data_IF_348792067597
#
_entry.id   IF_348792067597
#
_cell.length_a   1.000
_cell.length_b   1.000
_cell.length_c   1.000
_cell.angle_alpha   90.00
_cell.angle_beta   90.00
_cell.angle_gamma   90.00
#
_symmetry.space_group_name_H-M   'P 1'
#
loop_
_entity.id
_entity.type
_entity.pdbx_description
1 polymer ?
#
# COMPACT_ATOMS: atom_id res chain seq x y z
N UNK A 1 -9.29 -18.01 -17.82
CA UNK A 1 -9.75 -16.69 -17.99
C UNK A 1 -10.98 -16.13 -17.78
N UNK A 2 -11.38 -16.11 -15.96
CA UNK A 2 -12.17 -15.26 -15.84
C UNK A 2 -12.45 -13.82 -15.59
N UNK A 3 -12.84 -13.19 -16.88
CA UNK A 3 -13.19 -11.61 -16.97
C UNK A 3 -13.69 -11.72 -15.08
N UNK A 4 -12.63 -10.59 -14.92
CA UNK A 4 -13.47 -10.13 -13.91
C UNK A 4 -14.55 -9.18 -13.62
N UNK A 5 -15.63 -9.35 -13.38
CA UNK A 5 -17.03 -9.24 -13.67
C UNK A 5 -17.53 -7.70 -13.82
N UNK A 6 -17.52 -6.97 -14.42
CA UNK A 6 -18.12 -5.83 -14.74
C UNK A 6 -18.23 -4.81 -13.43
N UNK A 7 -18.78 -5.81 -12.61
CA UNK A 7 -18.60 -5.00 -10.84
C UNK A 7 -17.37 -4.87 -10.40
N UNK A 8 -16.15 -5.74 -10.62
CA UNK A 8 -14.91 -5.83 -10.18
C UNK A 8 -14.00 -4.78 -10.74
N UNK A 9 -14.25 -4.79 -12.02
CA UNK A 9 -13.83 -3.14 -12.74
C UNK A 9 -14.09 -2.13 -12.59
N UNK A 10 -15.60 -1.99 -12.04
CA UNK A 10 -16.40 -0.72 -11.74
C UNK A 10 -15.70 -0.26 -10.40
N UNK A 11 -15.45 -1.29 -9.52
CA UNK A 11 -15.18 -1.30 -8.04
C UNK A 11 -13.28 -0.64 -8.11
N UNK A 12 -12.74 -1.11 -8.66
CA UNK A 12 -11.18 -0.40 -9.15
C UNK A 12 -11.33 0.70 -9.93
N UNK A 13 -12.18 1.53 -11.17
CA UNK A 13 -12.03 2.55 -11.18
C UNK A 13 -12.89 3.01 -10.46
N UNK A 14 -13.71 2.84 -10.00
CA UNK A 14 -14.33 3.53 -8.77
C UNK A 14 -13.14 4.26 -7.79
N UNK A 15 -12.80 3.67 -7.19
CA UNK A 15 -10.90 3.44 -6.38
C UNK A 15 -10.12 4.26 -6.88
N UNK A 16 -9.96 3.96 -7.80
CA UNK A 16 -8.93 5.27 -9.15
C UNK A 16 -9.71 6.69 -8.77
N UNK A 17 -10.70 6.49 -9.27
CA UNK A 17 -11.31 7.84 -9.66
C UNK A 17 -11.74 8.66 -8.13
N UNK A 18 -11.94 8.15 -6.82
CA UNK A 18 -11.39 8.96 -5.69
C UNK A 18 -9.87 9.36 -5.28
N UNK A 19 -9.18 7.95 -5.83
CA UNK A 19 -7.72 8.67 -5.23
C UNK A 19 -7.24 9.50 -6.40
N UNK A 20 -7.88 9.39 -7.48
CA UNK A 20 -7.15 10.74 -8.38
C UNK A 20 -7.65 12.02 -7.72
N UNK A 21 -9.36 12.01 -7.49
CA UNK A 21 -10.26 12.94 -7.37
C UNK A 21 -9.06 13.42 -5.95
N UNK A 22 -9.38 12.66 -5.00
CA UNK A 22 -8.24 13.26 -4.04
C UNK A 22 -7.01 13.63 -3.91
N UNK A 23 -6.26 13.25 -4.61
CA UNK A 23 -4.97 13.98 -5.17
C UNK A 23 -5.44 15.67 -5.76
N UNK A 24 -5.80 15.33 -6.53
CA UNK A 24 -6.44 17.22 -7.24
C UNK A 24 -6.90 17.61 -6.41
N UNK A 25 -7.54 17.51 -5.08
CA UNK A 25 -8.29 18.28 -4.31
C UNK A 25 -6.78 18.82 -3.48
N UNK A 26 -6.10 17.64 -2.93
CA UNK A 26 -4.90 18.06 -2.23
C UNK A 26 -3.56 18.93 -3.01
N UNK A 27 -3.54 18.66 -4.39
CA UNK A 27 -2.74 19.45 -5.30
C UNK A 27 -3.10 20.98 -5.37
N UNK A 28 -4.79 21.01 -5.53
CA UNK A 28 -4.90 22.62 -5.60
C UNK A 28 -4.88 22.96 -4.27
N UNK A 29 -5.12 22.58 -2.70
CA UNK A 29 -4.73 23.30 -1.76
C UNK A 29 -3.20 23.64 -1.61
N UNK A 30 -2.39 23.09 -2.36
CA UNK A 30 -1.00 22.90 -2.51
C UNK A 30 -0.52 24.20 -3.40
N UNK A 31 -1.27 24.45 -4.30
CA UNK A 31 -0.99 25.81 -5.13
C UNK A 31 -1.96 26.95 -4.64
N UNK A 32 -2.48 26.78 -3.59
CA UNK A 32 -3.16 27.54 -2.97
C UNK A 32 -2.85 28.26 -1.50
N UNK A 33 -1.88 27.52 -0.82
CA UNK A 33 -1.34 27.96 1.05
C UNK A 33 -0.18 27.60 0.82
N UNK A 34 0.63 27.64 2.28
CA UNK A 34 2.14 27.42 2.29
C UNK A 34 2.01 25.69 2.31
N UNK A 35 3.10 25.09 1.70
CA UNK A 35 3.45 24.35 1.19
C UNK A 35 3.61 23.38 2.95
N UNK A 36 2.42 22.10 3.29
CA UNK A 36 2.90 21.47 4.69
C UNK A 36 4.14 20.12 4.97
N UNK A 37 4.53 20.21 4.57
CA UNK A 37 5.74 18.91 5.04
C UNK A 37 4.97 17.65 4.86
N UNK A 38 5.46 16.73 3.88
CA UNK A 38 4.52 15.65 3.86
C UNK A 38 3.16 15.69 2.63
N UNK A 39 3.11 16.77 2.38
CA UNK A 39 1.44 16.79 1.50
C UNK A 39 1.97 16.12 -0.01
N UNK A 40 3.26 16.68 -0.61
CA UNK A 40 3.89 15.93 -1.77
C UNK A 40 3.41 14.32 -2.31
N UNK A 41 4.38 14.01 -0.87
CA UNK A 41 4.44 12.43 -1.24
C UNK A 41 3.35 11.65 -0.59
N UNK A 42 2.20 12.60 -0.52
CA UNK A 42 0.89 11.93 -0.22
C UNK A 42 0.22 11.84 -1.23
N UNK A 43 0.25 12.95 -1.92
CA UNK A 43 -0.30 13.14 -3.41
C UNK A 43 0.47 11.97 -4.29
N UNK A 44 1.60 11.70 -4.41
CA UNK A 44 2.16 10.88 -5.35
C UNK A 44 1.67 9.76 -4.80
N UNK A 45 1.81 9.21 -3.35
CA UNK A 45 0.85 8.14 -3.15
C UNK A 45 -0.31 7.94 -3.73
N UNK A 46 -1.04 8.56 -3.66
CA UNK A 46 -2.72 8.72 -3.99
C UNK A 46 -2.75 8.64 -5.49
N UNK A 47 -1.53 9.46 -6.22
CA UNK A 47 -1.72 9.18 -7.81
C UNK A 47 -1.38 7.68 -8.56
N UNK A 48 0.04 7.05 -7.49
CA UNK A 48 0.38 5.45 -7.38
C UNK A 48 -0.54 4.91 -7.43
N UNK A 49 -0.93 4.81 -6.24
CA UNK A 49 -2.56 4.54 -5.80
C UNK A 49 -3.36 4.25 -7.04
N UNK A 50 -4.20 5.52 -7.51
CA UNK A 50 -5.19 5.72 -8.78
C UNK A 50 -4.34 4.62 -9.26
N UNK A 51 -2.77 4.72 -10.44
CA UNK A 51 -2.17 4.41 -11.55
C UNK A 51 -2.23 2.50 -10.89
N UNK A 52 -2.10 2.34 -10.23
CA UNK A 52 -2.46 0.88 -9.57
C UNK A 52 -3.38 0.41 -10.01
N UNK A 53 -4.76 0.73 -9.57
CA UNK A 53 -5.91 0.55 -9.31
C UNK A 53 -6.47 0.51 -11.03
N UNK A 54 -6.30 1.46 -12.13
CA UNK A 54 -6.43 1.34 -13.60
C UNK A 54 -6.11 0.44 -14.14
N UNK A 55 -4.33 0.11 -13.68
CA UNK A 55 -3.23 -0.96 -14.52
C UNK A 55 -3.85 -2.09 -13.86
N UNK A 56 -4.74 -2.36 -12.80
CA UNK A 56 -5.46 -4.23 -12.34
C UNK A 56 -6.60 -4.33 -13.39
N UNK A 57 -7.56 -3.13 -14.46
CA UNK A 57 -8.71 -3.64 -14.32
C UNK A 57 -8.31 -4.73 -15.31
N UNK A 58 -9.35 -5.41 -15.91
CA UNK A 58 -9.53 -6.34 -17.11
C UNK A 58 -9.45 -5.68 -18.00
N UNK A 59 -9.83 -4.40 -18.04
CA UNK A 59 -10.18 -3.85 -19.34
C UNK A 59 -8.65 -3.08 -19.61
N UNK A 60 -7.77 -2.79 -18.91
CA UNK A 60 -6.48 -2.34 -18.96
C UNK A 60 -5.69 -3.49 -19.86
N UNK A 61 -5.73 -4.51 -18.32
CA UNK A 61 -5.39 -5.97 -19.14
C UNK A 61 -5.31 -6.33 -20.36
N UNK A 62 -6.82 -6.44 -20.84
CA UNK A 62 -6.79 -7.05 -22.29
C UNK A 62 -6.40 -5.99 -23.15
N UNK A 63 -6.15 -4.93 -23.17
CA UNK A 63 -5.24 -4.05 -24.33
C UNK A 63 -4.26 -4.32 -23.89
N UNK A 64 -3.43 -4.20 -22.66
CA UNK A 64 -2.02 -4.52 -22.57
C UNK A 64 -1.50 -6.04 -23.06
N UNK A 65 -2.43 -7.08 -23.15
CA UNK A 65 -2.43 -8.37 -23.34
C UNK A 65 -2.48 -8.79 -24.62
N UNK A 66 -3.02 -7.70 -25.83
CA UNK A 66 -2.46 -7.56 -27.40
C UNK A 66 -1.75 -7.23 -27.85
N UNK A 67 -0.53 -6.03 -26.67
CA UNK A 67 0.21 -5.74 -27.24
C UNK A 67 1.57 -6.55 -26.74
N UNK A 68 1.88 -7.17 -25.33
CA UNK A 68 2.84 -7.86 -24.68
C UNK A 68 2.43 -9.36 -23.82
N UNK A 69 1.97 -10.74 -23.90
CA UNK A 69 1.29 -11.54 -22.85
C UNK A 69 2.32 -11.39 -21.60
N UNK A 70 1.47 -11.14 -20.58
CA UNK A 70 1.74 -11.35 -19.07
C UNK A 70 2.50 -9.34 -18.66
N UNK A 71 2.74 -8.43 -19.92
CA UNK A 71 3.25 -6.60 -19.38
C UNK A 71 2.16 -6.41 -17.94
N UNK A 72 0.78 -6.78 -18.10
CA UNK A 72 0.11 -6.34 -16.42
C UNK A 72 0.35 -6.89 -15.31
N UNK A 73 1.42 -8.09 -15.17
CA UNK A 73 1.83 -8.91 -13.85
C UNK A 73 3.25 -7.77 -13.54
N UNK A 74 4.35 -7.59 -14.68
CA UNK A 74 5.24 -6.78 -14.80
C UNK A 74 5.06 -5.49 -13.65
N UNK A 75 3.75 -4.71 -14.95
CA UNK A 75 3.78 -3.77 -14.52
C UNK A 75 2.39 -3.35 -12.90
N UNK A 76 1.91 -4.21 -12.26
CA UNK A 76 0.59 -4.47 -11.38
C UNK A 76 2.10 -4.67 -10.31
N UNK A 77 3.19 -5.35 -10.58
CA UNK A 77 4.28 -5.34 -9.36
C UNK A 77 5.19 -4.17 -9.40
N UNK A 78 5.21 -3.63 -10.55
CA UNK A 78 6.15 -2.34 -10.43
C UNK A 78 5.25 -1.21 -9.67
N UNK A 79 4.31 -0.86 -10.05
CA UNK A 79 2.80 -0.16 -8.98
C UNK A 79 2.92 -0.55 -7.77
N UNK A 80 3.15 -1.91 -7.25
CA UNK A 80 3.07 -1.91 -6.01
C UNK A 80 4.29 -1.71 -5.11
N UNK A 81 5.33 -2.14 -5.45
CA UNK A 81 6.41 -1.41 -4.94
C UNK A 81 6.59 0.21 -4.71
N UNK A 82 6.15 0.79 -6.11
CA UNK A 82 6.23 2.07 -6.23
C UNK A 82 4.92 2.73 -4.67
N UNK A 83 3.82 1.87 -4.68
CA UNK A 83 3.45 2.64 -3.65
C UNK A 83 3.71 1.84 -1.92
N UNK A 84 4.32 0.76 -1.98
CA UNK A 84 5.47 0.50 -1.10
C UNK A 84 6.52 1.62 -0.36
N UNK A 85 7.29 2.09 -1.37
CA UNK A 85 8.35 2.88 -1.65
C UNK A 85 7.41 4.50 -0.96
N UNK A 86 6.55 4.57 -1.62
CA UNK A 86 5.52 6.24 -1.39
C UNK A 86 5.08 6.10 0.35
N UNK A 87 4.73 4.91 0.75
CA UNK A 87 4.07 4.34 2.24
C UNK A 87 5.20 4.90 2.84
N UNK A 88 6.38 4.19 2.68
CA UNK A 88 7.91 4.31 3.11
C UNK A 88 8.41 5.24 3.18
N UNK A 89 8.49 6.12 2.41
CA UNK A 89 9.11 7.76 2.26
C UNK A 89 8.27 8.43 3.50
N UNK A 90 6.60 8.17 2.97
CA UNK A 90 6.42 9.23 4.42
C UNK A 90 5.86 8.92 5.66
N UNK A 91 6.10 7.76 5.77
CA UNK A 91 6.33 7.66 7.18
C UNK A 91 7.92 7.81 7.42
N UNK A 92 9.08 7.76 6.74
CA UNK A 92 10.45 8.52 6.97
C UNK A 92 10.27 9.76 7.35
N UNK A 93 9.53 10.69 6.35
CA UNK A 93 8.84 12.03 6.64
C UNK A 93 8.37 12.46 7.92
N UNK A 94 7.77 12.15 8.47
CA UNK A 94 7.14 11.67 9.51
C UNK A 94 7.52 11.55 10.62
N UNK A 95 8.47 10.62 10.66
CA UNK A 95 9.09 10.05 11.96
C UNK A 95 10.57 10.68 12.19
N UNK A 96 11.07 10.92 10.72
CA UNK A 96 12.75 11.79 11.10
C UNK A 96 12.72 12.94 10.58
N UNK A 97 13.87 13.41 11.09
CA UNK A 97 14.22 14.70 10.71
C UNK A 97 14.72 15.23 9.16
N UNK A 98 14.40 15.72 8.75
CA UNK A 98 14.38 16.25 6.76
C UNK A 98 15.85 15.40 6.03
N UNK A 99 16.55 15.98 7.43
CA UNK A 99 17.91 15.46 6.91
C UNK A 99 18.32 13.78 6.50
N UNK A 100 17.77 13.29 7.97
CA UNK A 100 18.04 11.86 7.39
C UNK A 100 16.85 11.18 6.47
N UNK A 101 16.19 11.82 6.64
CA UNK A 101 14.70 11.28 6.22
C UNK A 101 15.38 11.21 4.21
N UNK A 102 15.76 12.28 3.66
CA UNK A 102 15.60 12.60 2.47
C UNK A 102 17.23 11.49 1.85
N UNK A 103 18.01 11.15 2.91
CA UNK A 103 19.28 10.18 2.90
C UNK A 103 18.75 8.62 2.35
N UNK A 104 17.98 8.38 3.45
CA UNK A 104 17.42 7.51 3.68
C UNK A 104 16.45 7.44 2.20
N UNK A 105 16.11 8.11 1.81
CA UNK A 105 14.39 7.74 0.95
C UNK A 105 15.31 7.87 -0.28
N UNK A 106 16.31 8.67 -0.76
CA UNK A 106 17.23 8.33 -1.61
C UNK A 106 17.90 7.05 -1.91
N UNK A 107 18.57 6.26 -0.77
CA UNK A 107 18.86 5.09 -0.84
C UNK A 107 17.93 4.07 -1.14
N UNK A 108 16.45 4.08 -1.02
CA UNK A 108 15.70 3.39 -1.08
C UNK A 108 15.22 3.57 -2.53
N UNK A 109 15.01 4.59 -2.95
CA UNK A 109 15.00 4.86 -4.37
C UNK A 109 15.78 3.97 -5.12
N UNK A 110 16.90 4.48 -5.02
CA UNK A 110 18.32 3.48 -6.05
C UNK A 110 17.83 1.83 -5.62
N UNK A 111 17.89 1.47 -4.59
CA UNK A 111 16.99 0.22 -4.58
C UNK A 111 15.99 -0.40 -5.12
N UNK A 112 14.93 0.46 -4.95
CA UNK A 112 13.91 -0.11 -6.02
C UNK A 112 14.33 -0.03 -7.18
N UNK A 113 14.46 1.02 -7.92
CA UNK A 113 14.68 1.36 -9.28
C UNK A 113 15.69 0.30 -9.51
N UNK A 114 16.89 -0.11 -8.82
CA UNK A 114 17.35 -1.49 -9.47
C UNK A 114 16.64 -2.70 -9.61
N UNK A 115 15.87 -3.00 -8.39
CA UNK A 115 15.11 -4.16 -8.06
C UNK A 115 13.83 -4.33 -9.37
N UNK A 116 13.06 -3.22 -9.67
CA UNK A 116 12.17 -3.17 -11.19
C UNK A 116 13.09 -3.30 -12.45
N UNK A 117 14.16 -2.56 -12.40
CA UNK A 117 15.30 -3.20 -13.71
C UNK A 117 15.57 -4.55 -13.62
N UNK A 118 16.31 -4.92 -12.65
CA UNK A 118 16.34 -6.55 -12.48
C UNK A 118 15.30 -7.29 -12.99
N UNK A 119 14.20 -6.88 -12.55
CA UNK A 119 12.97 -7.70 -12.55
C UNK A 119 12.35 -7.88 -13.97
N UNK A 120 12.85 -6.64 -14.72
CA UNK A 120 12.24 -5.96 -16.13
C UNK A 120 13.57 -6.92 -16.85
N UNK A 121 14.79 -7.08 -16.54
CA UNK A 121 16.02 -7.70 -17.21
C UNK A 121 15.29 -9.13 -17.40
N UNK A 122 15.35 -9.66 -16.14
CA UNK A 122 14.85 -10.98 -16.35
C UNK A 122 13.21 -11.57 -16.88
N UNK A 123 12.34 -10.63 -16.74
CA UNK A 123 11.07 -10.53 -17.36
C UNK A 123 11.63 -10.79 -19.24
N UNK A 124 12.35 -9.72 -19.69
CA UNK A 124 12.37 -9.69 -21.16
C UNK A 124 13.61 -10.67 -21.40
N UNK A 125 14.57 -11.42 -20.98
CA UNK A 125 15.48 -12.00 -21.00
C UNK A 125 14.58 -13.84 -21.18
N UNK A 126 12.99 -13.36 -20.38
CA UNK A 126 12.32 -15.17 -20.59
C UNK A 126 11.60 -14.87 -21.62
N UNK A 127 11.09 -15.60 -23.06
CA UNK A 127 10.49 -15.87 -23.85
C UNK A 127 9.38 -16.14 -23.82
N UNK A 128 8.40 -15.73 -23.34
CA UNK A 128 6.96 -16.44 -22.66
C UNK A 128 6.31 -16.80 -23.89
N UNK A 129 6.16 -17.96 -24.40
CA UNK A 129 5.70 -18.14 -25.15
C UNK A 129 4.52 -19.39 -25.37
N UNK A 130 3.97 -19.12 -24.08
CA UNK A 130 2.78 -20.05 -23.66
C UNK A 130 1.69 -19.32 -23.35
N UNK A 131 0.59 -19.42 -24.13
CA UNK A 131 -1.06 -18.62 -23.43
C UNK A 131 -1.29 -20.02 -22.61
N UNK A 132 -1.36 -20.16 -21.10
CA UNK A 132 -1.97 -20.59 -20.33
C UNK A 132 -1.76 -22.21 -19.42
N UNK A 133 -0.44 -21.88 -19.16
CA UNK A 133 -0.31 -22.52 -18.09
C UNK A 133 -0.56 -22.85 -16.90
N UNK A 134 -0.96 -22.83 -16.00
CA UNK A 134 -0.98 -23.09 -14.50
C UNK A 134 0.05 -22.26 -14.10
N UNK A 135 0.12 -21.43 -13.07
CA UNK A 135 1.48 -20.49 -12.93
C UNK A 135 2.49 -21.37 -12.05
N UNK A 136 2.12 -22.14 -11.53
CA UNK A 136 2.77 -23.75 -10.32
C UNK A 136 4.17 -24.49 -11.85
N UNK A 137 3.49 -24.53 -12.75
CA UNK A 137 4.05 -25.01 -14.03
C UNK A 137 5.05 -24.34 -14.49
N UNK A 138 4.56 -22.95 -14.66
CA UNK A 138 5.53 -21.61 -15.41
C UNK A 138 6.51 -21.53 -14.56
N UNK A 139 6.78 -21.69 -13.26
CA UNK A 139 7.52 -21.58 -12.51
C UNK A 139 8.54 -23.12 -12.36
N UNK A 140 7.90 -23.59 -12.48
CA UNK A 140 8.98 -25.45 -12.87
C UNK A 140 10.06 -25.08 -14.20
N UNK A 141 9.52 -24.65 -15.31
CA UNK A 141 9.71 -25.19 -16.30
C UNK A 141 11.24 -23.16 -16.68
N UNK A 142 10.81 -22.29 -15.81
CA UNK A 142 11.53 -21.10 -15.95
C UNK A 142 11.86 -20.37 -15.15
N UNK A 143 13.03 -20.88 -14.40
CA UNK A 143 13.70 -20.44 -13.01
C UNK A 143 13.62 -18.96 -13.26
N UNK A 144 13.79 -18.18 -14.13
CA UNK A 144 14.32 -16.83 -14.62
C UNK A 144 12.91 -15.94 -13.73
N UNK A 145 11.51 -16.53 -13.87
CA UNK A 145 9.80 -16.29 -13.74
C UNK A 145 9.84 -16.23 -11.91
N UNK A 146 10.91 -17.14 -11.34
CA UNK A 146 10.94 -17.42 -10.16
C UNK A 146 12.00 -16.53 -9.54
N UNK A 147 13.44 -16.30 -9.84
CA UNK A 147 14.59 -15.09 -9.84
C UNK A 147 13.50 -13.95 -9.38
N UNK A 148 12.56 -13.71 -10.90
CA UNK A 148 11.54 -12.40 -10.97
C UNK A 148 10.83 -12.18 -9.62
N UNK A 149 9.77 -13.40 -9.66
CA UNK A 149 9.32 -13.68 -7.88
C UNK A 149 9.72 -13.06 -7.01
N UNK A 150 11.18 -14.15 -6.92
CA UNK A 150 11.63 -13.37 -5.23
C UNK A 150 12.35 -11.91 -5.43
N UNK A 151 12.72 -11.37 -6.36
CA UNK A 151 13.49 -9.96 -6.35
C UNK A 151 12.18 -9.12 -5.36
N UNK A 152 10.82 -9.43 -6.38
CA UNK A 152 9.54 -8.52 -6.39
C UNK A 152 9.33 -8.80 -4.34
N UNK A 153 9.36 -10.00 -4.11
CA UNK A 153 8.55 -10.76 -2.86
C UNK A 153 9.60 -10.04 -1.41
N UNK A 154 11.07 -10.17 -1.94
CA UNK A 154 11.95 -9.92 -0.51
C UNK A 154 11.80 -8.40 -0.88
N UNK A 155 12.18 -7.10 -1.82
CA UNK A 155 11.65 -5.91 -2.09
C UNK A 155 10.72 -5.43 -1.11
N UNK A 156 9.58 -5.97 -1.40
CA UNK A 156 7.78 -5.81 -1.02
C UNK A 156 8.12 -6.16 0.69
N UNK A 157 8.45 -7.31 1.05
CA UNK A 157 8.70 -7.75 2.40
C UNK A 157 9.86 -6.69 3.00
N UNK A 158 10.81 -6.22 2.71
CA UNK A 158 11.35 -5.44 3.39
C UNK A 158 10.95 -4.22 3.67
N UNK A 159 9.90 -3.43 2.81
CA UNK A 159 8.90 -2.89 2.52
C UNK A 159 7.93 -3.28 3.80
N UNK A 160 7.47 -4.01 4.24
CA UNK A 160 6.32 -4.44 5.27
C UNK A 160 7.07 -4.46 6.43
N UNK A 161 8.39 -4.86 6.21
CA UNK A 161 9.05 -5.03 7.82
C UNK A 161 9.39 -3.32 7.89
N UNK A 162 9.78 -2.47 7.25
CA UNK A 162 9.92 -0.91 7.93
C UNK A 162 8.87 -0.30 8.17
N UNK A 163 7.50 -0.91 7.63
CA UNK A 163 6.68 -0.02 7.57
C UNK A 163 6.25 -0.48 9.51
N UNK A 164 6.38 -1.88 9.53
CA UNK A 164 5.92 -2.63 11.21
C UNK A 164 7.08 -1.93 12.07
N UNK A 165 8.29 -1.99 12.05
CA UNK A 165 9.19 -1.82 12.98
C UNK A 165 9.20 0.02 13.06
N UNK A 166 8.77 0.68 11.67
CA UNK A 166 8.20 2.18 12.29
C UNK A 166 7.27 1.98 12.84
N UNK A 167 6.13 1.47 12.34
CA UNK A 167 4.61 1.73 13.09
C UNK A 167 4.99 1.75 14.65
N UNK A 168 5.56 0.45 15.22
CA UNK A 168 5.49 -0.06 16.28
C UNK A 168 6.32 0.88 17.15
N UNK A 169 7.42 0.96 16.74
CA UNK A 169 8.23 2.26 17.21
C UNK A 169 7.80 3.30 17.97
N UNK A 170 6.95 3.67 17.02
CA UNK A 170 6.72 5.37 16.89
C UNK A 170 4.91 5.28 18.02
N UNK A 171 4.34 4.34 17.70
CA UNK A 171 2.58 3.73 18.20
C UNK A 171 3.28 4.29 19.58
N UNK A 172 4.18 3.64 20.47
CA UNK A 172 3.68 3.63 21.86
C UNK A 172 4.84 5.02 22.27
N UNK A 173 5.10 6.00 21.59
CA UNK A 173 6.42 7.11 22.16
C UNK A 173 4.80 8.30 21.52
N UNK A 174 3.78 8.19 20.90
CA UNK A 174 2.91 9.30 20.89
C UNK A 174 1.92 9.34 21.43
N UNK A 175 1.32 10.60 21.66
CA UNK A 175 0.04 11.19 22.99
C UNK A 175 -0.86 11.19 22.15
N UNK A 176 -0.96 11.66 20.77
CA UNK A 176 -1.91 11.42 20.19
C UNK A 176 -2.96 10.72 19.76
N UNK A 177 -4.07 9.87 20.30
CA UNK A 177 -4.86 8.75 19.94
C UNK A 177 -5.43 8.66 18.46
N UNK A 178 -5.61 9.65 17.56
CA UNK A 178 -5.68 9.19 15.94
C UNK A 178 -4.39 8.78 15.67
N UNK A 179 -3.30 9.56 15.91
CA UNK A 179 -2.00 9.16 15.10
C UNK A 179 -1.78 7.56 15.62
N UNK A 180 -1.54 7.44 16.70
CA UNK A 180 -1.59 6.26 17.66
C UNK A 180 -2.56 5.15 17.08
N UNK A 181 -3.52 5.17 16.13
CA UNK A 181 -4.62 4.21 15.74
C UNK A 181 -4.25 4.18 14.61
N UNK A 182 -3.65 5.46 13.73
CA UNK A 182 -3.14 5.00 12.38
C UNK A 182 -2.01 4.09 12.16
N UNK A 183 -1.05 4.52 13.14
CA UNK A 183 0.38 3.91 13.31
C UNK A 183 -0.14 2.05 13.80
N UNK A 184 -0.98 1.65 14.65
CA UNK A 184 -1.00 0.28 14.73
C UNK A 184 -2.33 -0.03 13.43
N UNK A 185 -2.82 0.34 13.40
CA UNK A 185 -3.63 0.13 11.74
C UNK A 185 -2.68 -0.70 10.60
N UNK A 186 -1.50 0.63 10.19
CA UNK A 186 -0.46 0.40 9.83
C UNK A 186 0.08 -0.87 10.13
N UNK A 187 0.79 -0.91 11.07
CA UNK A 187 1.38 -1.98 11.76
C UNK A 187 0.65 -3.56 11.48
N UNK A 188 -0.53 -3.79 11.78
CA UNK A 188 -1.35 -5.15 11.53
C UNK A 188 -1.54 -5.43 10.35
N UNK A 189 -1.98 -4.05 9.41
CA UNK A 189 -1.31 -4.03 7.65
C UNK A 189 -0.58 -4.55 7.43
N UNK A 190 1.05 -4.40 8.05
CA UNK A 190 2.32 -5.31 7.62
C UNK A 190 2.50 -6.19 8.37
N UNK A 191 1.57 -6.52 9.39
CA UNK A 191 2.08 -8.02 9.79
C UNK A 191 1.10 -9.03 9.23
N UNK A 192 -0.39 -8.64 8.51
CA UNK A 192 -0.93 -9.72 7.48
C UNK A 192 -0.27 -9.53 6.34
N UNK A 193 0.26 -8.57 5.38
CA UNK A 193 1.09 -8.45 4.42
C UNK A 193 2.59 -9.32 4.22
N UNK A 194 3.28 -9.48 5.82
CA UNK A 194 4.38 -10.20 5.71
C UNK A 194 4.03 -11.64 6.04
N UNK A 195 2.67 -12.18 6.31
CA UNK A 195 2.26 -13.70 6.24
C UNK A 195 2.09 -14.21 4.84
N UNK A 196 1.19 -13.28 4.13
CA UNK A 196 1.09 -13.43 2.87
C UNK A 196 2.29 -13.44 2.10
N UNK A 197 3.58 -12.47 2.24
CA UNK A 197 4.73 -12.94 1.57
C UNK A 197 5.53 -13.69 2.14
N UNK A 198 5.26 -14.24 2.93
CA UNK A 198 6.11 -15.38 3.50
C UNK A 198 5.30 -16.45 3.26
N UNK A 199 3.92 -17.16 2.92
CA UNK A 199 3.61 -18.16 2.48
C UNK A 199 3.60 -17.98 1.03
N UNK A 200 3.58 -16.77 -0.21
CA UNK A 200 4.39 -16.67 -1.29
C UNK A 200 5.30 -17.23 -1.90
N UNK A 201 6.61 -16.68 -0.86
CA UNK A 201 7.89 -16.72 -0.80
C UNK A 201 7.91 -18.02 -0.63
N UNK A 202 7.54 -18.80 0.39
CA UNK A 202 7.27 -20.25 0.19
C UNK A 202 6.98 -21.63 -0.70
N UNK A 203 5.95 -20.96 -1.30
CA UNK A 203 5.40 -21.91 -2.45
C UNK A 203 6.11 -21.45 -3.63
N UNK A 204 6.76 -20.08 -3.69
CA UNK A 204 7.76 -20.00 -5.33
C UNK A 204 9.16 -21.04 -4.59
N UNK A 205 9.61 -20.65 -3.90
CA UNK A 205 10.91 -21.60 -3.11
C UNK A 205 10.95 -23.11 -3.59
N UNK A 206 9.08 -23.69 -3.46
CA UNK A 206 9.04 -25.29 -2.81
C UNK A 206 9.08 -25.65 -4.79
N UNK A 207 8.51 -24.56 -5.27
CA UNK A 207 8.41 -25.18 -6.99
C UNK A 207 9.79 -24.81 -7.41
N UNK A 208 10.29 -23.76 -7.34
CA UNK A 208 12.13 -23.72 -7.65
C UNK A 208 13.17 -25.11 -7.51
N UNK A 209 12.85 -25.61 -6.43
CA UNK A 209 13.33 -26.98 -5.68
C UNK A 209 12.74 -28.13 -5.97
N UNK A 210 11.51 -27.91 -6.84
CA UNK A 210 10.74 -29.43 -6.81
C UNK A 210 10.42 -30.53 -5.80
N UNK A 211 10.11 -29.35 -4.94
CA UNK A 211 9.28 -29.54 -3.52
C UNK A 211 7.44 -29.75 -3.82
N UNK A 212 6.78 -30.87 -3.46
CA UNK A 212 5.71 -31.20 -3.18
C UNK A 212 5.02 -29.80 -2.58
N UNK A 213 4.51 -29.00 -2.39
CA UNK A 213 4.21 -27.88 -1.75
C UNK A 213 3.42 -28.20 -0.22
N UNK A 214 4.15 -27.69 1.32
CA UNK A 214 3.07 -28.48 2.03
C UNK A 214 1.97 -28.33 2.54
N UNK A 215 1.38 -27.44 2.11
CA UNK A 215 -0.22 -26.92 1.85
C UNK A 215 -0.46 -27.44 0.01
N UNK A 216 -1.73 -28.00 0.20
CA UNK A 216 -2.45 -27.79 -0.95
C UNK A 216 -3.02 -26.49 -0.97
N UNK A 217 -2.35 -25.74 -1.37
CA UNK A 217 -2.37 -24.10 -2.31
C UNK A 217 -2.95 -24.27 -3.31
N UNK A 218 -4.34 -25.05 -3.47
CA UNK A 218 -4.86 -25.36 -4.91
C UNK A 218 -4.51 -24.41 -5.91
N UNK A 219 -4.61 -24.74 -7.64
CA UNK A 219 -4.41 -24.25 -8.36
C UNK A 219 -5.45 -23.19 -8.28
N UNK A 220 -5.59 -22.24 -7.86
CA UNK A 220 -6.49 -21.21 -7.78
C UNK A 220 -6.75 -20.48 -9.28
N UNK A 221 -5.91 -20.28 -10.09
CA UNK A 221 -5.60 -19.88 -11.19
C UNK A 221 -7.12 -20.58 -11.88
N UNK A 222 -7.43 -21.96 -12.12
CA UNK A 222 -8.01 -22.59 -12.62
C UNK A 222 -9.40 -22.59 -12.01
N UNK A 223 -9.50 -22.83 -10.58
CA UNK A 223 -10.94 -23.06 -10.10
C UNK A 223 -11.33 -21.46 -9.59
N UNK A 224 -12.05 -21.15 -10.51
CA UNK A 224 -12.73 -19.99 -10.21
C UNK A 224 -13.62 -20.19 -8.66
N UNK A 225 -12.75 -18.72 -7.91
CA UNK A 225 -13.13 -19.13 -6.42
C UNK A 225 -14.81 -18.45 -6.30
N UNK A 226 -15.59 -19.11 -6.73
CA UNK A 226 -17.56 -18.99 -6.71
C UNK A 226 -17.37 -18.03 -5.92
N UNK A 227 -17.14 -18.07 -4.45
CA UNK A 227 -17.79 -17.54 -3.25
C UNK A 227 -16.16 -16.82 -2.95
N UNK A 228 -16.42 -15.58 -1.85
CA UNK A 228 -15.56 -15.19 -1.33
C UNK A 228 -14.84 -16.03 0.03
N UNK A 229 -15.82 -16.68 0.48
CA UNK A 229 -16.00 -17.12 1.78
C UNK A 229 -15.57 -18.97 1.74
N UNK A 230 -15.73 -19.74 0.87
CA UNK A 230 -15.21 -20.87 0.32
C UNK A 230 -14.47 -21.10 -1.29
N UNK A 231 -13.15 -21.93 -1.24
CA UNK A 231 -12.36 -22.48 -0.16
C UNK A 231 -11.86 -21.40 0.90
N UNK A 232 -11.40 -21.93 2.49
CA UNK A 232 -10.32 -21.19 2.70
C UNK A 232 -9.02 -20.63 2.26
N UNK A 233 -8.84 -21.38 0.73
CA UNK A 233 -7.72 -20.99 0.27
C UNK A 233 -7.49 -19.83 -0.28
N UNK A 234 -9.04 -19.48 -0.97
CA UNK A 234 -9.75 -18.41 -1.61
C UNK A 234 -9.23 -17.21 -0.44
N UNK A 235 -9.73 -17.26 0.50
CA UNK A 235 -9.91 -16.18 1.30
C UNK A 235 -8.42 -15.93 1.67
N UNK A 236 -7.40 -16.65 2.35
CA UNK A 236 -5.83 -16.03 2.19
C UNK A 236 -5.36 -16.13 1.20
N UNK A 237 -5.68 -15.86 -0.04
CA UNK A 237 -5.04 -15.65 -1.17
C UNK A 237 -5.56 -14.26 -1.51
N UNK A 238 -6.84 -13.72 -1.09
CA UNK A 238 -7.30 -12.70 -1.82
C UNK A 238 -7.68 -11.40 -0.92
N UNK A 239 -8.09 -12.31 0.21
CA UNK A 239 -8.69 -10.98 1.32
C UNK A 239 -7.50 -11.13 2.14
N UNK A 240 -6.74 -11.68 2.47
CA UNK A 240 -5.26 -11.31 3.29
C UNK A 240 -5.12 -9.95 2.64
N UNK A 241 -4.54 -9.90 1.26
CA UNK A 241 -3.71 -9.04 0.92
C UNK A 241 -4.74 -7.80 0.67
N UNK A 242 -5.71 -7.85 0.48
CA UNK A 242 -6.90 -6.54 0.83
C UNK A 242 -7.33 -5.74 1.73
N UNK A 243 -7.46 -6.73 2.39
CA UNK A 243 -7.51 -6.36 4.01
C UNK A 243 -6.08 -5.51 4.68
N UNK A 244 -5.26 -6.33 4.26
CA UNK A 244 -3.30 -5.84 4.58
C UNK A 244 -4.24 -4.07 4.23
N UNK A 245 -3.78 -4.15 2.83
CA UNK A 245 -4.01 -2.51 1.86
C UNK A 245 -4.65 -1.75 2.36
N UNK A 246 -5.74 -2.39 2.55
CA UNK A 246 -7.15 -1.67 3.43
C UNK A 246 -6.41 -0.79 4.76
N UNK A 247 -6.14 -1.70 5.87
CA UNK A 247 -5.59 -1.15 6.75
C UNK A 247 -4.37 -0.52 6.35
N UNK A 248 -3.73 -0.50 5.90
CA UNK A 248 -2.43 0.15 5.60
C UNK A 248 -3.43 1.69 4.86
N UNK A 249 -3.96 1.95 4.24
CA UNK A 249 -4.60 2.87 3.91
C UNK A 249 -5.66 3.70 4.42
N UNK A 250 -6.24 2.76 5.63
CA UNK A 250 -7.25 3.97 6.40
C UNK A 250 -5.85 4.42 7.88
N UNK A 251 -5.09 3.04 7.60
CA UNK A 251 -3.84 4.03 9.08
C UNK A 251 -2.96 4.89 8.68
N UNK A 252 -3.02 5.35 7.16
CA UNK A 252 -2.28 6.77 6.51
C UNK A 252 -3.36 7.53 6.58
N UNK A 253 -4.26 7.42 6.13
CA UNK A 253 -5.76 8.90 6.31
C UNK A 253 -5.78 9.24 7.65
N UNK A 254 -5.80 8.61 8.89
CA UNK A 254 -6.33 8.67 9.66
C UNK A 254 -5.68 10.08 10.58
N UNK A 255 -4.40 10.00 10.57
CA UNK A 255 -3.65 11.50 10.58
C UNK A 255 -3.92 12.86 10.04
N UNK A 256 -5.04 12.73 8.90
CA UNK A 256 -5.51 13.60 8.34
C UNK A 256 -6.48 14.30 8.62
N UNK A 257 -7.54 13.41 9.12
CA UNK A 257 -8.73 13.46 9.68
C UNK A 257 -9.05 13.92 11.14
N UNK A 258 -7.69 13.77 12.05
CA UNK A 258 -7.54 14.45 13.27
C UNK A 258 -7.71 16.09 12.99
N UNK A 259 -7.01 17.13 12.86
CA UNK A 259 -7.60 18.30 12.35
C UNK A 259 -9.31 18.71 12.20
N UNK A 260 -9.65 18.07 11.24
CA UNK A 260 -10.76 18.39 11.10
C UNK A 260 -12.19 18.03 12.06
N UNK A 261 -11.66 16.65 12.77
CA UNK A 261 -12.57 16.67 14.08
C UNK A 261 -12.35 17.04 15.40
N UNK A 262 -11.26 17.86 15.65
CA UNK A 262 -10.43 18.89 16.49
C UNK A 262 -11.33 20.16 16.23
N UNK A 263 -11.49 20.64 15.34
CA UNK A 263 -11.87 21.92 15.20
C UNK A 263 -12.65 22.68 15.74
N UNK A 264 -13.87 21.59 15.75
CA UNK A 264 -14.82 22.17 16.55
C UNK A 264 -15.26 22.62 17.80
N UNK A 265 -14.44 21.59 18.26
CA UNK A 265 -13.80 21.52 20.02
C UNK A 265 -12.98 22.63 19.87
N UNK A 266 -11.98 23.17 19.57
CA UNK A 266 -11.20 24.05 19.72
C UNK A 266 -11.73 25.54 19.55
N UNK A 267 -12.70 25.47 18.56
CA UNK A 267 -13.69 27.07 18.38
C UNK A 267 -14.39 26.81 19.53
N UNK A 268 -14.98 25.80 19.98
CA UNK A 268 -16.27 25.88 21.56
C UNK A 268 -14.94 26.00 22.86
N UNK A 269 -13.90 25.81 22.61
CA UNK A 269 -12.89 26.47 23.76
C UNK A 269 -12.68 27.91 23.59
N UNK A 270 -11.93 28.11 22.47
CA UNK A 270 -11.59 29.33 22.24
C UNK A 270 -13.36 30.50 22.67
N UNK A 271 -14.66 29.88 22.57
CA UNK A 271 -15.59 30.23 22.08
C UNK A 271 -16.38 30.85 23.81
N UNK A 272 -15.38 30.24 25.05
CA UNK A 272 -15.54 30.36 26.21
C UNK A 272 -15.11 31.64 26.62
N UNK A 273 -15.57 32.77 26.78
CA UNK A 273 -15.12 33.57 27.53
C UNK A 273 -14.65 34.02 28.48
N UNK A 274 -13.55 34.34 29.04
CA UNK A 274 -12.88 34.31 30.31
C UNK A 274 -14.20 35.02 31.01
N UNK A 275 -15.03 34.90 31.61
CA UNK A 275 -15.91 35.44 32.72
C UNK A 275 -14.75 35.64 33.86
N UNK A 276 -13.97 36.60 33.63
CA UNK A 276 -13.53 37.23 35.00
C UNK A 276 -14.30 37.47 35.53
N UNK A 277 -14.41 37.20 37.14
CA UNK A 277 -15.18 37.04 38.22
C UNK A 277 -14.55 38.84 38.40
N UNK A 278 -15.07 39.87 37.77
CA UNK A 278 -15.15 41.33 38.92
C UNK A 278 -15.91 40.80 39.98
N UNK A 279 -15.34 40.43 40.92
CA UNK A 279 -16.09 40.53 42.25
C UNK A 279 -14.83 40.81 43.42
N UNK A 280 -14.01 41.91 43.12
CA UNK A 280 -12.79 42.38 43.73
C UNK A 280 -12.21 43.54 44.11
N UNK A 281 -13.31 44.22 43.72
CA UNK A 281 -12.85 46.26 43.66
C UNK A 281 -14.11 46.37 44.65
N UNK A 282 -14.41 45.87 45.79
CA UNK A 282 -15.53 46.38 46.74
C UNK A 282 -14.97 46.17 48.09
N UNK A 283 -13.95 46.71 48.57
CA UNK A 283 -13.49 46.35 49.98
C UNK A 283 -12.43 47.43 50.31
N UNK A 284 -11.97 48.15 49.85
CA UNK A 284 -11.03 49.17 50.25
C UNK A 284 -11.43 50.55 50.42
N UNK A 285 -12.45 51.01 50.95
CA UNK A 285 -12.73 52.28 52.05
C UNK A 285 -12.32 51.67 53.72
N UNK A 286 -11.51 52.26 53.92
CA UNK A 286 -11.40 52.59 55.51
C UNK A 286 -9.84 53.48 55.83
#
# INVERSE_FOLDING_TARGET
>A
MGGGGPVVDGLLFAGAGVAFGWAGVRLRGLRRGPVRAGQGELCALLMAFGLAFVLMSGRARAVEGRVFPHLGWLLADVCALAVALCTVAYLLRVTRSPREARTAIRARIVAYTLAIAGMSDLFLGSPVSGRGGALGELYRERPMLGGYADIFLVMLGVAMVDLLRTGLRHAGRTSRAALRLGLWSVSAGAVLGLVHLAERFVFVQAQLFGFEPPLPVGTVGDLGCRSPIEPLGCLFSVTLPAVAVLLIAVGMTLPAWGPARTAPVRGWKDRRPHRTPASEARGEAR
#
